data_IF_663837914743
#
_entry.id   IF_663837914743
#
_cell.length_a   1.000
_cell.length_b   1.000
_cell.length_c   1.000
_cell.angle_alpha   90.00
_cell.angle_beta   90.00
_cell.angle_gamma   90.00
#
_symmetry.space_group_name_H-M   'P 1'
#
loop_
_entity.id
_entity.type
_entity.pdbx_description
1 polymer ?
#
# COMPACT_ATOMS: atom_id res chain seq x y z
N UNK A 1 74.57 31.33 -3.34
CA UNK A 1 74.46 30.71 -2.14
C UNK A 1 73.40 30.57 -1.54
N UNK A 2 72.05 29.55 -1.42
CA UNK A 2 72.20 28.30 -2.16
C UNK A 2 71.04 27.71 -1.86
N UNK A 3 70.86 26.60 -3.16
CA UNK A 3 70.04 25.42 -2.90
C UNK A 3 68.92 24.96 -1.82
N UNK A 4 67.32 25.32 -2.92
CA UNK A 4 66.95 23.67 -3.03
C UNK A 4 66.06 23.53 -1.78
N UNK A 5 64.88 22.51 -1.81
CA UNK A 5 64.14 21.86 -2.59
C UNK A 5 62.61 21.65 -2.46
N UNK A 6 61.80 21.52 -3.32
CA UNK A 6 60.73 21.42 -3.23
C UNK A 6 60.09 19.82 -3.45
N UNK A 7 58.93 19.14 -2.69
CA UNK A 7 58.69 17.94 -2.90
C UNK A 7 57.23 17.23 -2.78
N UNK A 8 57.04 16.58 -3.79
CA UNK A 8 55.67 16.47 -4.08
C UNK A 8 54.33 16.15 -2.69
N UNK A 9 53.34 16.43 -3.24
CA UNK A 9 52.18 15.98 -2.40
C UNK A 9 51.05 15.92 -3.06
N UNK A 10 50.22 15.05 -3.34
CA UNK A 10 48.82 15.38 -4.53
C UNK A 10 47.36 14.65 -3.63
N UNK A 11 46.52 14.69 -4.73
CA UNK A 11 45.55 14.24 -5.06
C UNK A 11 44.44 14.50 -3.86
N UNK A 12 42.95 14.65 -3.09
CA UNK A 12 42.00 14.19 -4.46
C UNK A 12 41.33 15.14 -4.36
N UNK A 13 40.45 15.39 -5.65
CA UNK A 13 39.30 16.58 -5.46
C UNK A 13 38.04 16.01 -6.88
N UNK A 14 36.76 16.21 -6.50
CA UNK A 14 35.88 15.62 -6.97
C UNK A 14 35.74 15.47 -8.82
N UNK A 15 35.00 14.56 -9.28
CA UNK A 15 35.28 14.86 -10.69
C UNK A 15 33.57 15.87 -10.81
N UNK A 16 33.48 15.72 -12.16
CA UNK A 16 32.24 16.39 -13.02
C UNK A 16 31.96 16.12 -14.34
N UNK A 17 31.04 16.08 -14.87
CA UNK A 17 30.46 16.20 -16.25
C UNK A 17 31.32 15.57 -17.65
N UNK A 18 30.12 14.39 -18.47
CA UNK A 18 30.03 14.26 -19.61
C UNK A 18 30.13 14.80 -20.52
N UNK A 19 30.41 14.37 -21.61
CA UNK A 19 29.66 13.91 -22.86
C UNK A 19 29.86 13.16 -23.59
N UNK A 20 28.37 12.87 -24.16
CA UNK A 20 28.25 12.39 -26.11
C UNK A 20 29.08 11.63 -26.49
N UNK A 21 29.11 9.84 -26.96
CA UNK A 21 29.08 9.44 -28.34
C UNK A 21 28.28 8.04 -28.25
N UNK A 22 27.47 7.81 -28.64
CA UNK A 22 26.44 6.93 -29.02
C UNK A 22 25.54 6.52 -30.24
N UNK A 23 25.87 7.47 -31.50
CA UNK A 23 25.22 7.61 -32.51
C UNK A 23 25.82 6.75 -34.12
N UNK A 24 26.67 5.62 -33.91
CA UNK A 24 27.11 5.53 -34.91
C UNK A 24 27.62 3.65 -34.72
N UNK A 25 26.76 2.53 -34.67
CA UNK A 25 26.89 1.64 -34.40
C UNK A 25 25.93 0.62 -34.43
N UNK A 26 24.80 0.55 -35.72
CA UNK A 26 23.65 -0.54 -36.19
C UNK A 26 23.51 -0.50 -38.19
N UNK A 27 24.82 0.16 -39.03
CA UNK A 27 24.49 -0.49 -40.12
C UNK A 27 25.68 -1.52 -40.30
N UNK A 28 26.11 -2.66 -39.82
CA UNK A 28 27.46 -2.92 -40.34
C UNK A 28 27.21 -5.00 -41.22
N UNK A 29 26.16 -5.19 -40.94
CA UNK A 29 25.61 -6.34 -40.91
C UNK A 29 25.02 -7.53 -42.15
N UNK A 30 25.32 -6.83 -43.38
CA UNK A 30 24.51 -7.62 -44.56
C UNK A 30 25.44 -7.68 -45.75
N UNK A 31 25.42 -8.98 -46.48
CA UNK A 31 26.44 -9.14 -47.85
C UNK A 31 27.59 -9.70 -47.18
N UNK A 32 27.38 -11.39 -47.44
CA UNK A 32 28.76 -12.52 -47.80
C UNK A 32 27.34 -13.23 -47.80
N UNK A 33 27.46 -14.15 -48.27
CA UNK A 33 27.82 -15.07 -49.35
C UNK A 33 27.86 -15.74 -51.14
N UNK A 34 28.75 -15.24 -51.45
CA UNK A 34 28.49 -16.46 -52.84
C UNK A 34 29.74 -16.88 -53.84
N UNK A 35 29.64 -18.09 -54.14
CA UNK A 35 30.35 -19.18 -54.61
C UNK A 35 29.54 -20.46 -55.07
N UNK A 36 29.62 -20.50 -56.32
CA UNK A 36 29.36 -22.14 -56.86
C UNK A 36 30.69 -22.81 -58.15
N UNK A 37 30.67 -23.20 -58.91
CA UNK A 37 29.56 -24.95 -58.88
C UNK A 37 30.40 -26.16 -59.10
N UNK A 38 29.80 -27.19 -59.13
CA UNK A 38 29.96 -28.25 -60.11
C UNK A 38 28.79 -29.69 -59.13
N UNK A 39 28.28 -30.60 -60.36
CA UNK A 39 28.61 -30.67 -61.79
C UNK A 39 29.11 -32.66 -61.68
N UNK A 40 27.78 -33.52 -62.19
CA UNK A 40 26.42 -33.06 -62.34
C UNK A 40 25.71 -34.15 -61.57
N UNK A 41 25.15 -35.47 -62.07
CA UNK A 41 24.82 -35.87 -63.10
C UNK A 41 23.18 -36.67 -62.81
N UNK A 42 22.96 -37.69 -63.68
CA UNK A 42 21.42 -37.79 -63.67
C UNK A 42 21.36 -39.54 -63.72
N UNK A 43 19.82 -39.55 -62.87
CA UNK A 43 18.99 -41.11 -63.49
C UNK A 43 17.63 -40.50 -62.84
N UNK A 44 16.93 -41.14 -63.59
CA UNK A 44 15.49 -41.13 -63.88
C UNK A 44 14.84 -42.60 -62.79
N UNK A 45 13.35 -42.58 -62.50
CA UNK A 45 12.94 -43.86 -62.28
C UNK A 45 11.33 -43.61 -61.81
N UNK A 46 10.46 -43.45 -62.33
CA UNK A 46 9.08 -43.68 -61.73
C UNK A 46 8.72 -45.70 -61.59
N UNK A 47 8.09 -44.91 -60.33
CA UNK A 47 7.13 -46.28 -59.94
C UNK A 47 6.43 -46.14 -59.03
N UNK A 48 4.94 -46.58 -59.68
CA UNK A 48 3.50 -46.55 -58.82
C UNK A 48 3.44 -47.28 -57.48
N UNK A 49 3.20 -46.75 -56.07
CA UNK A 49 2.79 -47.54 -55.22
C UNK A 49 1.62 -47.29 -54.82
N UNK A 50 0.71 -48.37 -54.95
CA UNK A 50 -0.44 -48.83 -54.98
C UNK A 50 -1.26 -48.35 -53.31
N UNK A 51 -2.72 -47.80 -53.58
CA UNK A 51 -3.20 -47.55 -52.60
C UNK A 51 -4.55 -48.26 -52.32
N UNK A 52 -4.17 -49.29 -51.60
CA UNK A 52 -4.83 -50.86 -51.01
C UNK A 52 -3.96 -51.12 -50.03
N UNK A 53 -4.85 -51.65 -48.86
CA UNK A 53 -4.67 -52.92 -47.94
C UNK A 53 -3.99 -52.26 -46.22
N UNK A 54 -4.18 -51.59 -45.48
CA UNK A 54 -4.07 -51.71 -44.48
C UNK A 54 -5.74 -52.20 -43.35
N UNK A 55 -5.19 -52.65 -42.30
CA UNK A 55 -6.37 -53.58 -42.20
C UNK A 55 -6.96 -53.11 -40.99
N UNK A 56 -8.66 -53.40 -40.75
CA UNK A 56 -9.24 -51.79 -40.07
C UNK A 56 -9.14 -53.15 -38.81
N UNK A 57 -8.58 -53.29 -38.15
CA UNK A 57 -8.80 -54.03 -36.77
C UNK A 57 -9.30 -53.11 -35.61
N UNK A 58 -10.99 -53.95 -35.04
CA UNK A 58 -11.50 -53.23 -34.45
C UNK A 58 -10.90 -52.98 -32.91
N UNK A 59 -11.06 -51.48 -32.88
CA UNK A 59 -10.56 -50.67 -31.15
C UNK A 59 -12.01 -50.93 -31.06
N UNK A 60 -12.03 -51.20 -29.94
CA UNK A 60 -13.88 -51.23 -29.01
C UNK A 60 -14.10 -50.00 -28.84
N UNK A 61 -15.46 -49.48 -28.46
CA UNK A 61 -15.69 -48.26 -29.10
C UNK A 61 -16.52 -48.09 -27.34
N UNK A 62 -15.45 -47.85 -25.97
CA UNK A 62 -15.74 -47.41 -25.11
C UNK A 62 -15.94 -46.16 -24.89
N UNK A 63 -17.66 -45.90 -24.46
CA UNK A 63 -17.70 -44.44 -24.76
C UNK A 63 -17.29 -43.65 -23.64
N UNK A 64 -15.97 -43.46 -24.05
CA UNK A 64 -15.80 -42.16 -22.76
C UNK A 64 -16.43 -40.73 -22.99
N UNK A 65 -17.76 -40.86 -21.91
CA UNK A 65 -18.04 -39.65 -21.48
C UNK A 65 -17.85 -38.36 -21.53
N UNK A 66 -18.14 -37.37 -22.37
CA UNK A 66 -17.01 -36.22 -22.59
C UNK A 66 -17.13 -35.31 -20.81
N UNK A 67 -16.39 -35.81 -19.71
CA UNK A 67 -16.42 -35.22 -18.51
C UNK A 67 -15.49 -33.66 -18.66
N UNK A 68 -15.80 -32.77 -19.58
CA UNK A 68 -14.82 -31.88 -19.73
C UNK A 68 -15.32 -30.80 -18.91
N UNK A 69 -16.42 -30.60 -18.34
CA UNK A 69 -17.05 -29.61 -17.33
C UNK A 69 -16.52 -29.74 -16.26
N UNK A 70 -15.49 -30.42 -15.49
CA UNK A 70 -14.74 -30.07 -14.10
C UNK A 70 -13.61 -29.04 -13.96
N UNK A 71 -13.02 -28.49 -15.23
CA UNK A 71 -11.56 -27.97 -15.16
C UNK A 71 -12.15 -25.92 -14.33
N UNK A 72 -13.59 -25.33 -14.96
CA UNK A 72 -13.76 -24.19 -14.49
C UNK A 72 -13.86 -23.87 -13.32
N UNK A 73 -14.97 -24.90 -12.49
CA UNK A 73 -15.28 -24.53 -11.42
C UNK A 73 -14.64 -24.68 -10.22
N UNK A 74 -13.23 -25.62 -10.04
CA UNK A 74 -12.20 -25.96 -9.53
C UNK A 74 -11.15 -24.00 -9.71
N UNK A 75 -11.32 -23.50 -10.81
CA UNK A 75 -10.61 -22.67 -10.60
C UNK A 75 -11.68 -21.38 -10.38
N UNK A 76 -13.11 -21.14 -10.52
CA UNK A 76 -13.80 -20.34 -9.60
C UNK A 76 -13.90 -20.37 -7.92
N UNK A 77 -13.81 -21.81 -7.58
CA UNK A 77 -13.64 -21.83 -6.06
C UNK A 77 -12.10 -21.39 -5.66
N UNK A 78 -11.12 -21.62 -6.77
CA UNK A 78 -9.98 -21.31 -5.70
C UNK A 78 -9.73 -19.83 -5.76
N UNK A 79 -10.40 -19.16 -7.01
CA UNK A 79 -10.39 -17.14 -6.40
C UNK A 79 -11.32 -17.06 -5.45
N UNK A 80 -12.11 -17.82 -5.03
CA UNK A 80 -12.94 -17.00 -3.69
C UNK A 80 -11.94 -17.73 -2.58
N UNK A 81 -11.27 -18.68 -2.41
CA UNK A 81 -11.02 -19.06 -1.40
C UNK A 81 -9.65 -18.46 -1.22
N UNK A 82 -9.39 -17.55 -2.23
CA UNK A 82 -8.10 -17.09 -2.20
C UNK A 82 -8.66 -15.85 -1.91
N UNK A 83 -9.61 -15.02 -2.10
CA UNK A 83 -10.62 -13.78 -1.29
C UNK A 83 -10.77 -13.73 -0.24
N UNK A 84 -11.33 -14.97 0.35
CA UNK A 84 -11.90 -15.31 1.43
C UNK A 84 -10.72 -14.89 2.74
N UNK A 85 -9.61 -15.71 2.38
CA UNK A 85 -8.73 -15.70 3.15
C UNK A 85 -8.03 -14.08 3.44
N UNK A 86 -8.04 -13.24 2.22
CA UNK A 86 -7.71 -11.68 2.30
C UNK A 86 -8.08 -11.28 2.48
N UNK A 87 -9.69 -11.00 3.04
CA UNK A 87 -10.94 -10.57 3.58
C UNK A 87 -10.77 -11.32 5.20
N UNK A 88 -10.19 -11.89 5.91
CA UNK A 88 -10.33 -12.14 6.89
C UNK A 88 -8.74 -11.30 7.70
N UNK A 89 -7.61 -11.16 6.63
CA UNK A 89 -6.57 -10.67 6.98
C UNK A 89 -6.82 -8.97 6.81
N UNK A 90 -7.67 -8.86 6.04
CA UNK A 90 -7.85 -6.95 5.94
C UNK A 90 -8.61 -7.30 7.38
N UNK A 91 -9.82 -8.20 7.66
CA UNK A 91 -10.94 -7.55 8.71
C UNK A 91 -10.05 -7.84 9.90
N UNK A 92 -9.47 -8.56 10.41
CA UNK A 92 -8.30 -9.07 11.19
C UNK A 92 -7.30 -7.43 11.76
N UNK A 93 -6.83 -6.66 10.53
CA UNK A 93 -5.74 -5.40 10.25
C UNK A 93 -7.09 -4.24 10.86
N UNK A 94 -8.19 -4.48 10.31
CA UNK A 94 -9.11 -3.13 10.57
C UNK A 94 -9.68 -3.09 11.60
N UNK A 95 -9.79 -4.51 12.40
CA UNK A 95 -10.01 -4.57 13.78
C UNK A 95 -9.01 -4.55 14.86
N UNK A 96 -7.51 -4.20 14.33
CA UNK A 96 -6.54 -4.36 15.36
C UNK A 96 -6.44 -3.59 16.54
N UNK A 97 -7.15 -2.24 16.30
CA UNK A 97 -7.00 -1.41 17.43
C UNK A 97 -8.28 -1.03 18.49
N UNK A 98 -8.96 -2.02 18.15
CA UNK A 98 -10.44 -2.59 18.97
C UNK A 98 -10.18 -3.55 20.32
N UNK A 99 -10.05 -2.72 21.16
CA UNK A 99 -10.19 -3.48 22.71
C UNK A 99 -11.47 -4.19 22.51
N UNK A 100 -11.53 -5.75 23.08
CA UNK A 100 -13.31 -6.39 23.69
C UNK A 100 -13.56 -6.29 24.57
N UNK A 101 -12.78 -5.84 25.50
CA UNK A 101 -12.89 -5.60 27.13
C UNK A 101 -13.44 -3.93 26.95
N UNK A 102 -13.67 -3.09 25.93
CA UNK A 102 -14.19 -2.38 26.03
C UNK A 102 -14.86 -1.92 25.44
N UNK A 103 -15.77 -2.92 24.30
CA UNK A 103 -17.12 -3.02 23.35
C UNK A 103 -17.91 -3.94 24.47
N UNK A 104 -18.61 -3.38 25.45
CA UNK A 104 -19.80 -3.19 26.44
C UNK A 104 -20.86 -4.04 25.54
N UNK A 105 -20.64 -5.43 25.29
CA UNK A 105 -21.97 -6.06 24.79
C UNK A 105 -22.57 -6.34 25.98
N UNK A 106 -23.95 -6.07 25.80
CA UNK A 106 -24.99 -6.76 26.80
C UNK A 106 -24.83 -7.76 27.50
N UNK A 107 -23.98 -8.81 27.87
CA UNK A 107 -23.59 -10.20 27.77
C UNK A 107 -24.17 -10.77 29.08
N UNK A 108 -25.91 -10.43 29.57
CA UNK A 108 -25.75 -10.77 31.00
C UNK A 108 -25.44 -12.22 31.90
N UNK A 109 -24.20 -12.39 31.24
CA UNK A 109 -24.28 -14.15 31.29
C UNK A 109 -22.44 -14.61 32.52
N UNK A 110 -22.12 -13.61 32.63
CA UNK A 110 -20.71 -14.33 32.49
C UNK A 110 -20.31 -12.90 34.36
N UNK A 111 -21.07 -13.18 35.06
CA UNK A 111 -20.41 -12.83 36.03
C UNK A 111 -19.41 -13.30 37.26
N UNK A 112 -18.16 -13.91 36.43
CA UNK A 112 -17.09 -13.87 37.28
C UNK A 112 -16.09 -12.75 37.86
N UNK A 113 -16.19 -12.91 39.37
CA UNK A 113 -15.48 -11.81 39.47
C UNK A 113 -13.67 -11.78 38.97
N UNK A 114 -14.04 -10.08 38.93
CA UNK A 114 -12.73 -9.47 38.81
C UNK A 114 -12.39 -9.37 39.95
N UNK A 115 -10.74 -9.59 40.18
CA UNK A 115 -9.93 -9.45 41.16
C UNK A 115 -9.39 -7.84 41.37
N UNK A 116 -9.37 -7.02 41.94
CA UNK A 116 -9.15 -5.84 41.62
C UNK A 116 -7.53 -5.96 41.91
N UNK A 117 -7.57 -5.57 40.47
CA UNK A 117 -6.48 -5.27 39.74
C UNK A 117 -5.38 -4.36 40.38
N UNK A 118 -4.66 -4.40 41.18
CA UNK A 118 -3.71 -2.86 42.12
C UNK A 118 -3.15 -1.95 40.37
N UNK A 119 -4.14 -0.99 40.23
CA UNK A 119 -3.94 0.09 39.24
C UNK A 119 -2.78 0.95 39.60
N UNK A 120 -1.53 0.24 39.13
CA UNK A 120 -0.08 0.90 38.60
C UNK A 120 -0.51 2.10 38.78
N UNK A 121 0.21 3.48 39.09
CA UNK A 121 0.34 5.03 38.62
C UNK A 121 0.83 4.73 37.65
N UNK A 122 0.73 6.07 37.29
CA UNK A 122 1.23 6.48 35.68
C UNK A 122 2.59 6.43 35.37
N UNK A 123 3.32 6.91 36.96
CA UNK A 123 4.63 6.57 36.79
C UNK A 123 5.04 5.61 36.65
N UNK A 124 4.68 4.28 37.20
CA UNK A 124 4.99 3.31 37.09
C UNK A 124 4.69 2.77 35.70
N UNK A 125 3.48 3.16 35.49
CA UNK A 125 3.55 2.50 34.06
C UNK A 125 4.01 3.13 33.16
N UNK A 126 4.79 4.46 33.09
CA UNK A 126 5.71 4.52 32.64
C UNK A 126 7.03 3.98 32.48
N UNK A 127 7.23 3.93 33.86
CA UNK A 127 9.03 2.72 33.94
C UNK A 127 8.69 1.38 33.40
N UNK A 128 7.49 0.70 33.58
CA UNK A 128 7.59 -0.89 33.12
C UNK A 128 7.61 -0.75 31.65
N UNK A 129 6.94 0.52 30.92
CA UNK A 129 6.84 0.51 29.81
C UNK A 129 8.99 0.82 28.56
N UNK A 130 8.63 1.83 29.75
CA UNK A 130 10.43 2.25 29.28
C UNK A 130 11.38 1.03 29.22
N UNK A 131 11.34 0.23 30.42
CA UNK A 131 12.26 -0.88 30.82
C UNK A 131 12.27 -1.51 30.03
N UNK A 132 11.35 -2.14 28.61
CA UNK A 132 10.91 -2.91 28.06
C UNK A 132 10.69 -2.35 26.70
N UNK A 133 11.26 -1.10 26.31
CA UNK A 133 12.17 -0.88 24.97
C UNK A 133 12.82 -1.38 24.20
N UNK A 134 13.03 -1.64 23.36
CA UNK A 134 13.91 -2.25 22.31
C UNK A 134 15.21 -0.85 22.05
N UNK A 135 16.13 -1.24 21.55
CA UNK A 135 17.38 -0.34 21.55
C UNK A 135 17.14 1.19 20.75
N UNK A 136 16.37 0.81 19.28
CA UNK A 136 16.12 2.04 18.89
C UNK A 136 14.53 2.37 19.08
N UNK A 137 13.84 2.13 20.40
CA UNK A 137 12.39 2.62 20.92
C UNK A 137 13.17 3.80 21.64
N UNK A 138 13.96 2.88 22.41
CA UNK A 138 14.75 3.87 23.59
C UNK A 138 15.29 4.90 22.76
N UNK A 139 15.96 4.61 22.23
CA UNK A 139 16.87 5.61 20.83
C UNK A 139 15.82 6.64 21.02
N UNK A 140 14.92 6.62 20.06
CA UNK A 140 13.93 7.68 19.50
C UNK A 140 13.15 8.33 21.12
N UNK A 141 12.86 7.70 21.97
CA UNK A 141 12.01 8.20 23.27
C UNK A 141 13.27 9.02 23.56
N UNK A 142 14.39 8.58 23.97
CA UNK A 142 15.50 9.28 24.80
C UNK A 142 15.40 10.99 23.51
N UNK A 143 15.76 10.90 21.97
CA UNK A 143 16.02 11.72 21.33
C UNK A 143 14.25 12.79 21.42
N UNK A 144 12.96 12.47 21.63
CA UNK A 144 11.64 13.24 21.70
C UNK A 144 11.94 13.58 23.14
N UNK A 145 12.47 12.90 24.02
CA UNK A 145 12.38 13.51 25.62
C UNK A 145 13.33 15.16 25.56
N UNK A 146 14.88 15.02 25.14
CA UNK A 146 15.19 15.85 24.91
C UNK A 146 15.42 17.20 23.69
N UNK A 147 14.53 16.51 22.51
CA UNK A 147 13.98 17.57 21.68
C UNK A 147 13.31 18.83 21.94
N UNK A 148 13.90 19.88 21.94
CA UNK A 148 13.36 21.52 22.03
C UNK A 148 12.94 22.32 21.04
N UNK A 149 12.23 23.35 21.13
CA UNK A 149 12.27 24.37 20.25
C UNK A 149 12.87 25.78 20.62
N UNK A 150 14.07 25.61 19.97
CA UNK A 150 15.12 27.43 19.76
C UNK A 150 14.54 28.58 20.54
N UNK A 151 14.22 28.50 21.10
CA UNK A 151 14.26 29.86 22.47
C UNK A 151 14.45 31.10 21.92
N UNK A 152 15.46 31.14 20.34
CA UNK A 152 15.92 32.34 20.28
C UNK A 152 15.14 32.53 19.23
N UNK A 153 14.95 31.34 17.91
CA UNK A 153 14.05 31.43 17.20
C UNK A 153 12.61 31.70 17.37
N UNK A 154 11.85 30.92 18.33
CA UNK A 154 10.32 31.28 19.69
C UNK A 154 10.76 32.91 19.44
N UNK A 155 11.05 33.47 19.99
CA UNK A 155 11.20 34.87 20.63
C UNK A 155 11.42 35.60 19.46
N UNK A 156 12.09 35.31 18.45
CA UNK A 156 11.62 35.94 17.35
C UNK A 156 10.36 35.96 16.22
N UNK A 157 10.21 35.31 16.24
CA UNK A 157 8.56 34.81 15.71
C UNK A 157 7.91 35.67 16.53
N UNK A 158 7.75 35.44 17.82
CA UNK A 158 6.44 36.53 18.72
C UNK A 158 6.73 37.68 18.57
N UNK A 159 8.13 38.30 18.64
CA UNK A 159 7.92 39.89 18.72
C UNK A 159 7.26 40.15 17.06
N UNK A 160 7.76 39.33 16.23
CA UNK A 160 7.23 39.90 14.99
C UNK A 160 5.98 39.45 14.56
N UNK A 161 5.12 39.12 15.35
CA UNK A 161 3.58 38.88 15.87
C UNK A 161 2.75 39.86 16.08
N UNK A 162 3.22 39.85 17.17
CA UNK A 162 2.98 41.14 18.29
C UNK A 162 3.87 42.26 18.47
N UNK A 163 4.62 42.38 17.46
CA UNK A 163 5.04 43.88 17.16
C UNK A 163 5.92 44.35 18.43
N UNK A 164 6.02 43.91 19.62
CA UNK A 164 6.71 43.96 20.63
C UNK A 164 7.79 42.97 21.16
N UNK A 165 8.72 43.59 22.24
CA UNK A 165 9.86 42.70 22.74
C UNK A 165 9.23 41.77 23.78
N UNK A 166 9.33 40.57 23.78
CA UNK A 166 8.80 39.44 24.34
C UNK A 166 9.99 38.99 25.15
N UNK A 167 10.14 39.11 26.65
CA UNK A 167 10.49 38.42 27.38
C UNK A 167 11.22 37.15 27.40
N UNK A 168 12.21 36.34 28.15
CA UNK A 168 12.91 35.14 27.90
C UNK A 168 11.96 33.77 28.26
N UNK A 169 11.49 33.61 29.57
CA UNK A 169 10.31 33.30 30.39
C UNK A 169 9.40 33.02 29.26
N UNK A 170 8.41 34.05 28.97
CA UNK A 170 7.77 34.05 28.31
C UNK A 170 7.54 33.41 26.56
N UNK A 171 8.97 33.63 26.09
CA UNK A 171 9.31 32.68 24.86
C UNK A 171 9.75 31.25 25.08
N UNK A 172 10.28 30.89 26.67
CA UNK A 172 10.46 29.79 27.18
C UNK A 172 8.91 28.95 26.98
N UNK A 173 7.60 29.49 27.44
CA UNK A 173 6.15 28.94 27.91
C UNK A 173 5.79 28.43 26.49
N UNK A 174 6.33 29.83 25.36
CA UNK A 174 5.40 29.65 23.98
C UNK A 174 6.42 28.33 23.14
N UNK A 175 7.92 28.58 23.96
CA UNK A 175 8.25 26.84 23.14
C UNK A 175 8.10 26.07 23.61
N UNK A 176 7.36 25.39 24.99
CA UNK A 176 6.70 24.55 25.46
C UNK A 176 5.53 24.12 24.98
N UNK A 177 4.30 25.43 24.92
CA UNK A 177 3.51 25.00 24.03
C UNK A 177 3.40 24.73 22.82
N UNK A 178 4.17 25.39 21.73
CA UNK A 178 4.58 25.09 20.90
C UNK A 178 4.95 23.74 20.72
N UNK A 179 5.81 22.80 20.94
CA UNK A 179 6.06 21.63 21.57
C UNK A 179 4.79 21.05 21.16
N UNK A 180 3.86 20.96 22.30
CA UNK A 180 2.49 19.99 22.47
C UNK A 180 1.57 20.12 21.23
N UNK A 181 1.78 21.61 20.90
CA UNK A 181 0.67 21.39 19.22
C UNK A 181 0.97 20.91 18.40
N UNK A 182 2.35 20.75 17.98
CA UNK A 182 2.84 20.43 17.13
C UNK A 182 3.12 18.41 17.34
N UNK A 183 3.10 18.23 18.51
CA UNK A 183 2.92 16.70 18.59
C UNK A 183 1.08 16.49 18.43
N UNK A 184 0.30 17.30 19.07
CA UNK A 184 -1.00 17.32 18.50
C UNK A 184 -1.42 16.85 16.97
N UNK A 185 -0.97 17.53 16.29
CA UNK A 185 -0.88 17.84 14.87
C UNK A 185 -0.41 16.41 14.24
N UNK A 186 1.17 15.88 14.53
CA UNK A 186 1.49 14.58 14.43
C UNK A 186 0.63 13.55 14.53
N UNK A 187 0.33 13.15 15.92
CA UNK A 187 -0.46 12.55 16.19
C UNK A 187 -1.78 12.15 15.99
N UNK A 188 -2.34 13.27 15.43
CA UNK A 188 -3.87 13.33 14.13
C UNK A 188 -3.32 12.92 12.97
N UNK A 189 -2.77 13.31 12.25
CA UNK A 189 -2.28 12.75 11.14
C UNK A 189 -1.49 11.57 10.98
N UNK A 190 -0.96 11.12 11.88
CA UNK A 190 -0.29 9.49 12.04
C UNK A 190 -1.55 8.74 11.96
N UNK A 191 -2.95 9.05 12.52
CA UNK A 191 -4.62 8.38 12.79
C UNK A 191 -4.69 8.62 11.87
N UNK A 192 -4.80 9.85 10.97
CA UNK A 192 -5.76 9.85 10.01
C UNK A 192 -4.49 9.19 8.27
N UNK A 193 -3.52 8.79 8.64
CA UNK A 193 -2.68 7.98 7.88
C UNK A 193 -3.01 6.44 8.21
N UNK A 194 -3.48 6.39 9.53
CA UNK A 194 -3.84 4.75 9.81
C UNK A 194 -5.17 4.61 8.99
N UNK A 195 -6.19 5.62 9.07
CA UNK A 195 -7.58 5.23 8.58
C UNK A 195 -7.24 5.43 7.18
N UNK A 196 -6.66 5.74 5.98
CA UNK A 196 -6.13 6.36 4.93
C UNK A 196 -5.36 4.54 4.21
N UNK A 197 -5.05 4.17 4.83
CA UNK A 197 -4.32 3.16 5.03
C UNK A 197 -5.10 1.61 4.98
N UNK A 198 -6.45 1.64 6.27
CA UNK A 198 -7.44 0.84 6.49
C UNK A 198 -8.50 1.17 4.99
N UNK A 199 -8.86 2.17 4.96
CA UNK A 199 -9.74 2.30 3.72
C UNK A 199 -9.27 1.59 2.47
N UNK A 200 -7.27 2.23 2.05
CA UNK A 200 -7.01 1.51 0.85
C UNK A 200 -7.37 0.10 0.92
N UNK A 201 -7.28 -0.75 2.26
CA UNK A 201 -7.43 -2.47 2.13
C UNK A 201 -9.15 -2.67 1.29
N UNK A 202 -9.79 -1.66 2.09
CA UNK A 202 -11.29 -2.19 1.87
C UNK A 202 -11.58 -1.69 0.31
N UNK A 203 -10.73 -1.06 -0.50
CA UNK A 203 -11.35 -0.58 -1.69
C UNK A 203 -10.71 -1.41 -2.13
N UNK A 204 -9.30 -1.75 -2.30
CA UNK A 204 -8.56 -3.25 -3.11
C UNK A 204 -10.05 -4.01 -2.92
N UNK A 205 -10.76 -4.75 -1.64
CA UNK A 205 -11.09 -5.56 -2.09
C UNK A 205 -12.27 -5.46 -2.07
N UNK A 206 -13.56 -4.82 -2.03
CA UNK A 206 -13.98 -4.47 -3.30
C UNK A 206 -14.16 -3.77 -4.58
N UNK A 207 -12.78 -3.89 -5.13
CA UNK A 207 -12.21 -3.70 -6.45
C UNK A 207 -11.91 -5.54 -6.98
N UNK A 208 -11.59 -6.17 -5.96
CA UNK A 208 -11.40 -7.83 -6.72
C UNK A 208 -12.76 -8.55 -6.14
N UNK A 209 -13.67 -7.96 -5.41
CA UNK A 209 -15.15 -8.48 -5.14
C UNK A 209 -15.70 -8.06 -6.49
N UNK A 210 -15.75 -7.06 -6.73
CA UNK A 210 -16.50 -6.52 -8.51
C UNK A 210 -15.84 -7.39 -9.25
N UNK A 211 -14.71 -7.63 -8.82
CA UNK A 211 -14.04 -8.27 -10.40
C UNK A 211 -14.36 -9.76 -10.39
N UNK A 212 -14.65 -9.93 -9.56
CA UNK A 212 -15.05 -11.69 -9.25
C UNK A 212 -16.38 -12.08 -9.83
N UNK A 213 -17.21 -11.37 -9.38
CA UNK A 213 -18.40 -11.35 -9.37
C UNK A 213 -18.22 -11.40 -10.49
N UNK A 214 -17.87 -10.26 -11.67
CA UNK A 214 -17.83 -9.70 -12.69
C UNK A 214 -17.21 -11.58 -13.76
N UNK A 215 -16.55 -11.98 -13.24
CA UNK A 215 -15.65 -12.90 -13.85
C UNK A 215 -17.11 -14.44 -13.48
N UNK A 216 -17.52 -14.41 -12.10
CA UNK A 216 -18.70 -15.44 -12.48
C UNK A 216 -19.82 -15.01 -13.32
N UNK A 217 -20.12 -14.28 -13.31
CA UNK A 217 -21.27 -13.86 -14.90
C UNK A 217 -21.24 -14.17 -16.36
N UNK A 218 -19.62 -13.90 -16.26
CA UNK A 218 -19.13 -14.20 -17.16
C UNK A 218 -18.90 -15.65 -17.98
N UNK A 219 -18.66 -16.60 -16.99
CA UNK A 219 -18.89 -18.25 -16.98
C UNK A 219 -20.13 -18.33 -17.58
N UNK A 220 -20.87 -18.17 -16.35
CA UNK A 220 -22.33 -18.21 -16.90
C UNK A 220 -22.90 -17.91 -18.03
N UNK A 221 -22.48 -16.51 -18.54
CA UNK A 221 -22.29 -16.03 -20.29
C UNK A 221 -22.32 -17.07 -20.83
N UNK A 222 -21.16 -17.73 -21.05
CA UNK A 222 -20.42 -18.84 -21.70
C UNK A 222 -21.02 -19.87 -21.61
N UNK A 223 -21.46 -20.44 -20.79
CA UNK A 223 -22.39 -22.01 -20.69
C UNK A 223 -23.26 -21.74 -21.44
N UNK A 224 -24.25 -20.78 -21.54
CA UNK A 224 -25.18 -20.18 -22.35
C UNK A 224 -25.03 -19.74 -23.41
N UNK A 225 -23.92 -19.51 -24.03
CA UNK A 225 -23.72 -18.85 -25.50
C UNK A 225 -23.43 -20.28 -26.23
N UNK A 226 -24.59 -20.63 -27.25
CA UNK A 226 -24.53 -21.84 -27.82
C UNK A 226 -23.36 -21.43 -29.71
N UNK A 227 -23.55 -19.99 -29.67
CA UNK A 227 -22.79 -19.37 -31.09
C UNK A 227 -21.29 -19.45 -30.55
N UNK A 228 -20.48 -20.14 -31.62
CA UNK A 228 -18.76 -19.94 -31.63
C UNK A 228 -18.49 -19.02 -31.59
N UNK A 229 -18.67 -17.53 -32.57
CA UNK A 229 -18.35 -16.75 -32.58
C UNK A 229 -18.48 -15.37 -31.13
N UNK A 230 -19.25 -15.83 -30.69
CA UNK A 230 -20.19 -14.63 -29.17
C UNK A 230 -18.97 -15.53 -28.18
N UNK A 231 -18.98 -16.54 -27.66
CA UNK A 231 -18.13 -17.81 -27.05
C UNK A 231 -16.81 -17.63 -27.21
N UNK A 232 -15.80 -17.31 -27.90
CA UNK A 232 -14.69 -16.45 -28.38
C UNK A 232 -14.90 -15.38 -27.80
N UNK A 233 -15.13 -14.32 -27.63
CA UNK A 233 -15.79 -13.14 -27.14
C UNK A 233 -15.65 -12.99 -25.50
N UNK A 234 -16.22 -14.09 -25.01
CA UNK A 234 -16.45 -13.99 -23.50
C UNK A 234 -15.09 -14.69 -23.04
N UNK A 235 -14.24 -16.08 -23.73
CA UNK A 235 -13.59 -16.21 -23.03
C UNK A 235 -12.13 -14.84 -23.32
N UNK A 236 -11.64 -14.37 -24.13
CA UNK A 236 -11.31 -13.36 -24.04
C UNK A 236 -11.49 -12.14 -22.92
N UNK A 237 -12.56 -12.13 -22.52
CA UNK A 237 -13.05 -11.02 -21.41
C UNK A 237 -12.89 -11.52 -20.09
N UNK A 238 -12.73 -13.07 -20.10
CA UNK A 238 -12.66 -14.19 -18.86
C UNK A 238 -11.56 -13.94 -18.86
N UNK A 239 -10.27 -14.04 -19.89
CA UNK A 239 -8.87 -13.84 -19.79
C UNK A 239 -8.62 -12.53 -19.07
N UNK A 240 -8.71 -11.42 -19.42
CA UNK A 240 -8.77 -10.01 -19.31
C UNK A 240 -9.32 -10.02 -17.62
N UNK A 241 -10.40 -10.13 -17.22
CA UNK A 241 -10.34 -10.05 -16.29
C UNK A 241 -9.38 -11.42 -14.91
N UNK A 242 -9.16 -12.25 -15.42
CA UNK A 242 -8.46 -13.54 -14.72
C UNK A 242 -6.88 -12.78 -14.63
N UNK A 243 -6.41 -11.99 -15.60
CA UNK A 243 -5.54 -10.83 -16.12
C UNK A 243 -5.32 -10.14 -15.08
N UNK A 244 -6.75 -9.15 -14.69
CA UNK A 244 -6.49 -8.08 -13.14
C UNK A 244 -6.67 -8.72 -12.37
N UNK A 245 -7.42 -9.99 -11.86
CA UNK A 245 -7.45 -11.04 -10.75
C UNK A 245 -5.75 -10.80 -10.21
N UNK A 246 -5.00 -11.64 -11.56
CA UNK A 246 -3.71 -11.98 -10.89
C UNK A 246 -2.84 -10.63 -10.64
N UNK A 247 -3.03 -9.32 -11.33
CA UNK A 247 -2.17 -7.88 -10.41
C UNK A 247 -2.82 -7.60 -9.24
N UNK A 248 -3.76 -7.74 -8.91
CA UNK A 248 -4.42 -7.29 -7.50
C UNK A 248 -4.28 -7.92 -6.32
N UNK A 249 -2.91 -7.11 -6.20
CA UNK A 249 -2.10 -7.28 -4.88
C UNK A 249 -2.67 -6.67 -3.70
N UNK A 250 -3.62 -7.62 -2.80
CA UNK A 250 -4.66 -6.53 -1.67
C UNK A 250 -3.36 -5.98 -0.89
N UNK A 251 -2.58 -7.08 -0.34
CA UNK A 251 -1.89 -7.02 0.88
C UNK A 251 -0.51 -5.94 0.36
N UNK A 252 -0.51 -5.27 -0.96
CA UNK A 252 0.31 -4.36 -1.29
C UNK A 252 -0.01 -2.82 -0.69
N UNK A 253 -0.24 -2.62 0.53
CA UNK A 253 -0.73 -0.70 1.28
C UNK A 253 0.84 -0.67 1.83
N UNK A 254 1.47 0.01 1.78
CA UNK A 254 2.60 0.94 2.35
C UNK A 254 2.29 1.76 3.59
N UNK A 255 2.14 0.82 4.52
CA UNK A 255 2.06 1.08 5.69
C UNK A 255 2.64 1.78 6.11
N UNK A 256 4.37 1.50 5.93
CA UNK A 256 5.42 2.43 6.77
C UNK A 256 6.04 3.64 6.09
N UNK A 257 4.89 3.97 4.86
CA UNK A 257 5.44 5.50 4.13
C UNK A 257 5.59 6.65 5.29
N UNK A 258 5.78 7.75 4.33
CA UNK A 258 6.13 8.51 5.30
C UNK A 258 4.37 9.61 5.33
N UNK A 259 4.29 10.18 6.08
CA UNK A 259 3.38 11.56 6.37
C UNK A 259 3.34 11.84 5.12
N UNK A 260 2.49 12.11 4.48
CA UNK A 260 1.86 13.12 3.62
C UNK A 260 1.33 14.22 3.48
N UNK A 261 1.61 14.95 2.60
CA UNK A 261 1.34 17.00 3.18
C UNK A 261 -0.52 16.50 3.78
N UNK A 262 -1.52 15.80 2.93
CA UNK A 262 -2.68 15.73 3.27
C UNK A 262 -3.37 15.10 4.41
N UNK A 263 -2.15 14.36 4.95
CA UNK A 263 -2.66 13.94 6.38
C UNK A 263 -2.41 14.86 7.37
N UNK A 264 -1.46 15.56 7.08
CA UNK A 264 -1.72 17.08 8.14
C UNK A 264 -2.00 18.24 7.57
N UNK A 265 -2.87 18.53 6.62
CA UNK A 265 -3.90 18.93 5.90
C UNK A 265 -5.07 18.67 6.83
N UNK A 266 -5.53 17.77 6.52
CA UNK A 266 -6.65 17.15 7.75
C UNK A 266 -6.79 17.01 9.10
N UNK A 267 -4.86 16.22 9.49
CA UNK A 267 -5.39 16.82 11.07
C UNK A 267 -5.49 17.98 11.82
N UNK A 268 -5.21 18.91 10.58
CA UNK A 268 -5.36 20.61 10.65
C UNK A 268 -6.48 20.99 10.97
N UNK A 269 -7.50 20.26 10.12
CA UNK A 269 -8.63 20.29 9.61
C UNK A 269 -9.37 19.77 10.77
N UNK A 270 -9.63 18.48 11.68
CA UNK A 270 -10.07 18.01 12.44
C UNK A 270 -9.62 18.63 13.37
N UNK A 271 -8.65 19.29 14.16
CA UNK A 271 -7.77 20.04 15.21
C UNK A 271 -8.26 21.37 15.40
N UNK A 272 -8.85 21.95 14.33
CA UNK A 272 -10.24 23.52 14.40
C UNK A 272 -11.37 23.00 14.18
N UNK A 273 -11.73 21.83 14.01
CA UNK A 273 -13.41 21.45 14.41
C UNK A 273 -13.74 20.86 15.65
N UNK A 274 -12.39 20.69 16.43
CA UNK A 274 -12.53 19.99 17.70
C UNK A 274 -12.33 20.90 18.95
N UNK A 275 -11.73 22.07 18.58
CA UNK A 275 -11.16 23.38 19.57
C UNK A 275 -11.66 24.50 18.96
N UNK A 276 -12.65 24.62 17.76
CA UNK A 276 -13.75 25.13 17.59
C UNK A 276 -14.67 25.48 18.38
N UNK A 277 -15.20 26.46 18.80
CA UNK A 277 -16.60 26.45 19.77
C UNK A 277 -17.68 26.34 18.57
N UNK A 278 -19.06 25.28 19.45
CA UNK A 278 -19.83 25.53 18.51
C UNK A 278 -20.29 26.52 17.41
N UNK A 279 -20.78 26.67 16.05
CA UNK A 279 -21.04 27.99 15.44
C UNK A 279 -22.25 28.73 16.53
N UNK A 280 -22.33 30.18 15.83
CA UNK A 280 -23.30 30.94 16.88
C UNK A 280 -25.02 30.46 16.51
N UNK A 281 -24.86 29.69 15.39
CA UNK A 281 -26.03 29.00 15.07
C UNK A 281 -26.97 27.89 15.91
N UNK A 282 -25.88 26.89 16.90
CA UNK A 282 -26.56 26.61 17.85
C UNK A 282 -26.31 27.12 18.79
N UNK A 283 -25.66 28.04 19.38
CA UNK A 283 -25.60 28.76 20.74
C UNK A 283 -27.10 29.60 20.45
N UNK A 284 -27.69 30.00 19.75
CA UNK A 284 -29.23 30.37 19.32
C UNK A 284 -30.25 29.99 19.11
N UNK A 285 -30.33 28.43 19.31
CA UNK A 285 -31.02 27.47 18.75
C UNK A 285 -31.77 26.74 20.10
N UNK A 286 -32.63 27.88 20.89
CA UNK A 286 -33.31 27.67 22.47
C UNK A 286 -34.39 28.99 22.18
N UNK A 287 -35.41 29.02 23.00
CA UNK A 287 -35.78 30.52 23.24
C UNK A 287 -35.57 30.90 24.76
N UNK A 288 -34.01 31.65 24.73
CA UNK A 288 -32.93 32.07 25.47
C UNK A 288 -32.98 33.70 25.18
N UNK A 289 -33.83 34.54 25.43
CA UNK A 289 -33.69 35.56 25.63
C UNK A 289 -33.17 35.85 26.88
N UNK A 290 -31.82 36.86 27.02
CA UNK A 290 -30.70 36.22 27.86
C UNK A 290 -31.02 37.32 29.47
N UNK A 291 -32.42 36.79 29.86
CA UNK A 291 -32.79 37.37 31.00
C UNK A 291 -32.42 36.73 32.15
N UNK A 292 -32.44 35.38 32.08
CA UNK A 292 -32.17 34.55 33.39
C UNK A 292 -30.74 34.67 34.11
N UNK A 293 -30.03 35.73 33.87
CA UNK A 293 -29.12 36.17 35.03
C UNK A 293 -28.60 37.46 34.80
N UNK A 294 -29.56 37.88 35.62
CA UNK A 294 -29.24 39.50 36.06
C UNK A 294 -29.87 39.61 37.76
#
# INVERSE_FOLDING_TARGET
MSQSSSHSGNILQQGSSQPFSSQQQLLQKQQNITTAPTGAEEEENDSDLDLSDVPMDELEFEDEEDDDDEEYDDLYEKYQRIIDNEEDFIRKKLLQDINPSKVNINDDSNHYGEQPMEEFDKDDKLRLLIENLDEDQMARYSTYRRATISRNTMKKIVNATVNQSVSLNVAIAISGISKIFVGEIIEKAIDIKKRYDKAKYLIKLNEKKELNELLKVRLEDLELCKDPSESMKIQEKINEINKELKKMNLLNVNENGPLLPDHIREAWRLYRLENNPPSHQWALQGERDGLMFR
#
